data_IF_675431507716
#
_entry.id   IF_675431507716
#
_cell.length_a   1.000
_cell.length_b   1.000
_cell.length_c   1.000
_cell.angle_alpha   90.00
_cell.angle_beta   90.00
_cell.angle_gamma   90.00
#
_symmetry.space_group_name_H-M   'P 1'
#
loop_
_entity.id
_entity.type
_entity.pdbx_description
1 polymer ?
#
# COMPACT_ATOMS: atom_id res chain seq x y z
N UNK A 1 13.46 25.06 -1.16
CA UNK A 1 12.01 25.27 -0.63
C UNK A 1 11.87 24.43 0.35
N UNK A 2 12.37 23.19 0.12
CA UNK A 2 12.26 22.22 1.46
C UNK A 2 13.02 22.26 2.23
N UNK A 3 14.23 22.73 2.59
CA UNK A 3 15.55 23.36 3.23
C UNK A 3 15.09 23.67 5.17
N UNK A 4 13.66 24.60 4.86
CA UNK A 4 13.11 25.09 6.29
C UNK A 4 12.08 24.44 6.89
N UNK A 5 11.84 23.21 6.76
CA UNK A 5 10.88 21.90 6.85
C UNK A 5 11.42 22.24 8.69
N UNK A 6 10.46 22.50 9.82
CA UNK A 6 11.29 21.77 11.17
C UNK A 6 11.49 20.39 10.95
N UNK A 7 13.14 19.88 11.19
CA UNK A 7 13.38 18.62 11.58
C UNK A 7 12.35 17.88 12.66
N UNK A 8 12.12 18.24 13.29
CA UNK A 8 11.17 17.60 14.48
C UNK A 8 9.77 16.91 13.53
N UNK A 9 9.91 17.77 12.66
CA UNK A 9 8.66 16.93 12.04
C UNK A 9 8.77 15.74 10.90
N UNK A 10 9.91 15.40 10.60
CA UNK A 10 10.32 14.57 9.29
C UNK A 10 11.06 13.22 10.11
N UNK A 11 10.64 13.14 11.04
CA UNK A 11 11.12 11.67 11.89
C UNK A 11 10.41 10.49 11.02
N UNK A 12 11.12 9.38 10.92
CA UNK A 12 10.57 8.40 10.24
C UNK A 12 9.62 8.19 10.45
N UNK A 13 9.62 8.01 12.02
CA UNK A 13 7.97 7.72 12.85
C UNK A 13 6.51 8.39 12.90
N UNK A 14 7.51 9.39 12.35
CA UNK A 14 6.34 10.78 12.07
C UNK A 14 5.27 10.61 11.02
N UNK A 15 6.45 10.39 9.70
CA UNK A 15 6.34 9.85 8.34
C UNK A 15 5.32 8.70 8.52
N UNK A 16 5.75 7.92 9.22
CA UNK A 16 5.27 6.41 9.16
C UNK A 16 3.44 6.22 9.49
N UNK A 17 3.54 7.59 10.42
CA UNK A 17 2.05 7.39 11.09
C UNK A 17 1.27 8.34 10.20
N UNK A 18 1.74 9.47 9.43
CA UNK A 18 1.15 10.12 8.61
C UNK A 18 0.53 9.40 7.84
N UNK A 19 1.69 8.57 6.70
CA UNK A 19 1.57 7.55 6.03
C UNK A 19 -0.09 6.30 6.30
N UNK A 20 -0.20 6.27 7.64
CA UNK A 20 -1.12 5.13 7.88
C UNK A 20 -2.28 5.92 8.05
N UNK A 21 -2.28 7.42 8.36
CA UNK A 21 -3.29 8.23 8.72
C UNK A 21 -4.19 8.34 6.64
N UNK A 22 -3.32 8.76 6.48
CA UNK A 22 -3.47 9.14 4.88
C UNK A 22 -3.98 7.72 4.14
N UNK A 23 -3.18 6.37 4.51
CA UNK A 23 -3.41 5.30 3.84
C UNK A 23 -5.48 4.98 4.08
N UNK A 24 -5.70 5.30 6.06
CA UNK A 24 -7.07 5.18 6.08
C UNK A 24 -7.87 5.75 5.70
N UNK A 25 -7.49 6.98 5.39
CA UNK A 25 -8.54 8.56 4.81
C UNK A 25 -8.67 7.63 3.33
N UNK A 26 -7.80 7.20 2.64
CA UNK A 26 -7.87 6.54 1.01
C UNK A 26 -8.83 5.44 0.92
N UNK A 27 -7.87 5.01 1.45
CA UNK A 27 -9.09 3.26 2.31
C UNK A 27 -10.51 3.75 1.99
N UNK A 28 -11.06 4.65 3.41
CA UNK A 28 -12.40 4.58 3.60
C UNK A 28 -13.17 5.74 2.56
N UNK A 29 -12.51 6.44 1.58
CA UNK A 29 -12.82 7.21 0.36
C UNK A 29 -13.40 6.14 -0.69
N UNK A 30 -11.99 5.58 -0.50
CA UNK A 30 -12.15 4.08 -2.00
C UNK A 30 -13.47 3.61 -1.61
N UNK A 31 -13.43 2.81 -0.55
CA UNK A 31 -14.95 2.23 -0.09
C UNK A 31 -16.05 3.08 -0.26
N UNK A 32 -16.28 4.15 0.38
CA UNK A 32 -17.40 4.83 0.43
C UNK A 32 -17.69 4.94 -1.14
N UNK A 33 -16.99 5.61 -2.18
CA UNK A 33 -16.91 5.86 -3.38
C UNK A 33 -17.62 4.25 -4.05
N UNK A 34 -16.84 3.34 -3.57
CA UNK A 34 -17.66 1.62 -4.12
C UNK A 34 -18.73 1.13 -4.29
N UNK A 35 -18.79 2.36 -2.70
CA UNK A 35 -20.58 1.63 -1.83
C UNK A 35 -21.83 2.54 -3.00
N UNK A 36 -21.61 3.55 -2.87
CA UNK A 36 -22.05 4.57 -3.78
C UNK A 36 -22.20 4.32 -5.50
N UNK A 37 -21.31 3.25 -6.05
CA UNK A 37 -20.52 2.99 -7.21
C UNK A 37 -20.67 1.63 -7.87
N UNK A 38 -20.79 0.37 -6.69
CA UNK A 38 -21.03 -0.51 -7.55
C UNK A 38 -19.20 -1.27 -7.89
N UNK A 39 -18.89 -0.12 -7.92
CA UNK A 39 -17.69 -0.75 -9.16
C UNK A 39 -16.52 -1.57 -8.30
N UNK A 40 -16.69 -2.58 -8.92
CA UNK A 40 -15.64 -3.70 -8.79
C UNK A 40 -14.19 -3.01 -8.82
N UNK A 41 -13.61 -2.28 -10.24
CA UNK A 41 -12.37 -1.38 -9.99
C UNK A 41 -12.05 -0.66 -8.81
N UNK A 42 -13.05 0.15 -8.53
CA UNK A 42 -13.14 1.05 -7.42
C UNK A 42 -12.84 -0.09 -5.96
N UNK A 43 -13.19 -1.10 -5.89
CA UNK A 43 -13.12 -2.50 -5.13
C UNK A 43 -11.69 -2.67 -4.96
N UNK A 44 -11.38 -2.91 -5.85
CA UNK A 44 -9.92 -3.69 -6.16
C UNK A 44 -8.77 -2.30 -6.02
N UNK A 45 -8.93 -1.07 -6.19
CA UNK A 45 -8.22 0.08 -6.32
C UNK A 45 -8.19 -0.17 -4.19
N UNK A 46 -9.42 -0.34 -3.69
CA UNK A 46 -9.55 -0.02 -1.94
C UNK A 46 -8.58 -1.14 -1.16
N UNK A 47 -8.87 -2.46 -2.40
CA UNK A 47 -8.02 -3.36 -1.55
C UNK A 47 -6.18 -3.40 -2.22
N UNK A 48 -5.78 -2.86 -3.13
CA UNK A 48 -4.75 -2.17 -3.31
C UNK A 48 -3.71 -1.26 -1.92
N UNK A 49 -5.10 -0.44 -1.58
CA UNK A 49 -4.95 0.67 -0.75
C UNK A 49 -4.37 -0.02 0.76
N UNK A 50 -4.64 -1.09 0.71
CA UNK A 50 -5.23 -2.07 1.85
C UNK A 50 -3.59 -2.53 2.12
N UNK A 51 -3.15 -3.27 0.96
CA UNK A 51 -1.70 -3.82 1.09
C UNK A 51 -0.73 -2.87 1.66
N UNK A 52 -0.42 -1.50 0.94
CA UNK A 52 -0.24 -0.28 1.24
C UNK A 52 -0.34 0.49 2.74
N UNK A 53 -1.47 -0.06 3.48
CA UNK A 53 -1.61 0.20 4.64
C UNK A 53 -0.98 -0.99 5.97
N UNK A 54 -1.17 -1.84 5.00
CA UNK A 54 -0.57 -2.73 5.97
C UNK A 54 1.15 -2.95 5.82
N UNK A 55 2.02 -2.48 4.73
CA UNK A 55 2.81 -2.39 4.20
C UNK A 55 3.66 -1.18 5.32
N UNK A 56 2.64 -0.01 5.23
CA UNK A 56 3.25 1.22 6.38
C UNK A 56 3.30 0.87 8.09
N UNK A 57 2.36 -0.06 8.24
CA UNK A 57 1.80 -0.82 9.82
C UNK A 57 3.53 -1.87 9.98
N UNK A 58 3.79 -2.40 8.73
CA UNK A 58 4.84 -3.26 9.40
C UNK A 58 6.28 -2.39 9.13
N UNK A 59 6.40 -1.18 8.34
CA UNK A 59 7.35 -0.82 8.24
C UNK A 59 7.50 0.29 9.48
N UNK A 60 6.68 0.82 10.85
CA UNK A 60 6.35 1.33 11.49
C UNK A 60 7.23 0.01 12.76
N UNK A 61 6.42 -0.86 12.63
CA UNK A 61 6.99 -2.49 13.61
C UNK A 61 8.49 -2.23 13.38
N UNK A 62 8.97 -2.30 12.10
CA UNK A 62 10.16 -2.28 11.90
C UNK A 62 11.32 -1.30 12.27
N UNK A 63 11.09 -0.02 12.06
CA UNK A 63 11.59 1.25 12.28
C UNK A 63 11.94 1.31 13.76
N UNK A 64 10.68 0.91 14.39
CA UNK A 64 10.54 1.06 15.81
C UNK A 64 11.49 -0.45 16.63
N UNK A 65 11.63 -1.68 15.78
CA UNK A 65 12.72 -2.45 16.31
C UNK A 65 14.06 -1.95 16.16
N UNK A 66 14.31 -1.35 14.96
CA UNK A 66 15.36 -0.90 14.62
C UNK A 66 15.91 0.05 15.53
N UNK A 67 14.81 0.99 15.76
CA UNK A 67 15.46 1.88 17.35
C UNK A 67 16.04 1.46 18.26
N UNK A 68 15.95 0.11 18.67
CA UNK A 68 16.12 -0.54 19.65
C UNK A 68 17.66 -0.18 20.14
N UNK A 69 18.36 -0.17 21.17
CA UNK A 69 19.56 0.29 21.73
C UNK A 69 20.49 -1.15 21.70
N UNK A 70 21.60 -1.50 21.44
CA UNK A 70 21.69 -3.06 21.40
C UNK A 70 21.97 -3.85 22.52
N UNK A 71 21.69 -4.89 22.36
CA UNK A 71 21.18 -5.83 22.92
C UNK A 71 22.44 -7.21 23.41
N UNK A 72 22.53 -8.02 24.03
CA UNK A 72 23.40 -9.72 23.79
C UNK A 72 23.61 -9.88 22.71
N UNK A 73 22.26 -10.08 22.53
CA UNK A 73 22.15 -10.95 21.05
C UNK A 73 22.21 -10.34 19.70
N UNK A 74 22.00 -8.76 19.83
CA UNK A 74 22.53 -7.79 18.77
C UNK A 74 23.84 -6.97 18.66
N UNK A 75 25.16 -7.23 18.70
CA UNK A 75 25.95 -6.18 19.51
C UNK A 75 26.14 -5.13 18.59
N UNK A 76 25.96 -5.30 17.34
CA UNK A 76 25.88 -4.60 16.13
C UNK A 76 24.57 -3.61 16.33
N UNK A 77 23.46 -4.14 17.23
CA UNK A 77 22.14 -3.22 17.17
C UNK A 77 21.32 -3.89 15.92
N UNK A 78 19.99 -3.35 15.82
CA UNK A 78 19.01 -3.79 15.53
C UNK A 78 18.30 -3.15 13.73
N UNK A 79 19.45 -1.83 13.83
CA UNK A 79 19.41 -1.05 12.72
C UNK A 79 18.72 -1.82 11.04
N UNK A 80 19.59 -3.05 11.03
CA UNK A 80 19.03 -3.93 9.97
C UNK A 80 17.72 -4.26 9.63
N UNK A 81 16.84 -4.14 10.50
CA UNK A 81 15.48 -4.93 10.96
C UNK A 81 14.46 -3.54 9.76
N UNK A 82 15.10 -2.43 9.60
CA UNK A 82 14.39 -1.78 8.26
C UNK A 82 13.85 -2.05 7.21
N UNK A 83 15.20 -2.72 6.66
CA UNK A 83 15.29 -3.86 5.09
C UNK A 83 14.04 -4.58 5.01
N UNK A 84 13.33 -5.14 6.48
CA UNK A 84 12.61 -6.27 6.36
C UNK A 84 11.37 -5.60 5.84
N UNK A 85 10.85 -4.64 6.21
CA UNK A 85 9.90 -3.70 5.02
C UNK A 85 9.71 -3.69 3.84
N UNK A 86 10.63 -3.07 3.48
CA UNK A 86 10.93 -3.09 1.79
C UNK A 86 10.75 -4.28 1.21
N UNK A 87 11.75 -5.37 1.97
CA UNK A 87 11.17 -6.80 1.41
C UNK A 87 9.96 -7.22 1.45
N UNK A 88 9.03 -6.68 2.70
CA UNK A 88 7.64 -7.56 2.36
C UNK A 88 6.96 -6.93 1.43
N UNK A 89 6.87 -5.45 1.86
CA UNK A 89 6.07 -4.88 0.61
C UNK A 89 6.59 -5.18 -1.14
N UNK A 90 7.61 -5.60 -1.16
CA UNK A 90 8.33 -5.58 -2.69
C UNK A 90 7.79 -7.32 -2.70
N UNK A 91 7.31 -8.33 -2.01
CA UNK A 91 6.33 -9.85 -2.33
C UNK A 91 5.24 -9.50 -2.75
N UNK A 92 4.53 -8.36 -2.13
CA UNK A 92 3.34 -7.99 -2.53
C UNK A 92 3.33 -7.76 -4.11
N UNK A 93 4.04 -7.09 -3.98
CA UNK A 93 4.48 -6.03 -5.65
C UNK A 93 4.47 -7.03 -6.83
N UNK A 94 5.32 -7.93 -6.46
CA UNK A 94 5.78 -9.00 -7.00
C UNK A 94 4.62 -9.94 -7.55
N UNK A 95 3.69 -10.10 -6.29
CA UNK A 95 2.85 -11.28 -6.52
C UNK A 95 1.58 -10.66 -6.93
N UNK A 96 1.07 -9.14 -7.08
CA UNK A 96 0.42 -8.59 -7.68
C UNK A 96 0.60 -8.43 -9.23
N UNK A 97 1.60 -7.74 -9.48
CA UNK A 97 2.00 -8.21 -10.66
C UNK A 97 1.86 -9.45 -11.68
N UNK A 98 2.42 -10.56 -11.36
CA UNK A 98 2.27 -11.89 -11.70
C UNK A 98 0.41 -11.85 -11.67
N UNK A 99 -0.18 -11.61 -10.71
CA UNK A 99 -1.64 -11.71 -10.96
C UNK A 99 -2.46 -10.92 -11.72
N UNK A 100 -1.97 -9.83 -12.29
CA UNK A 100 -2.14 -8.68 -13.55
C UNK A 100 -1.70 -9.16 -15.10
N UNK A 101 -0.07 -9.77 -14.53
CA UNK A 101 -0.25 -10.57 -16.09
C UNK A 101 -0.73 -12.36 -16.45
N UNK A 102 -0.94 -12.63 -15.21
CA UNK A 102 -2.21 -13.71 -15.35
C UNK A 102 -3.64 -13.36 -16.07
N UNK A 103 -4.35 -12.47 -15.28
CA UNK A 103 -5.27 -11.91 -15.48
C UNK A 103 -5.85 -11.32 -17.29
N UNK A 104 -4.59 -10.20 -17.25
CA UNK A 104 -4.47 -9.86 -18.89
C UNK A 104 -3.61 -10.45 -19.71
N UNK A 105 -3.25 -11.94 -19.55
CA UNK A 105 -3.09 -12.83 -20.63
C UNK A 105 -4.28 -13.70 -20.49
N UNK A 106 -4.84 -14.36 -19.46
CA UNK A 106 -6.35 -14.74 -19.71
C UNK A 106 -7.90 -14.06 -21.13
N UNK A 107 -7.55 -12.63 -20.64
CA UNK A 107 -8.55 -11.76 -21.27
C UNK A 107 -8.10 -12.03 -22.82
N UNK A 108 -6.57 -11.90 -23.09
CA UNK A 108 -6.05 -11.75 -24.39
C UNK A 108 -5.99 -12.63 -25.44
N UNK A 109 -6.26 -13.95 -24.45
CA UNK A 109 -6.60 -15.42 -25.51
C UNK A 109 -8.00 -15.72 -25.67
N UNK A 110 -8.77 -14.83 -24.78
CA UNK A 110 -9.83 -15.28 -24.31
C UNK A 110 -10.91 -13.42 -24.24
N UNK A 111 -11.09 -13.12 -25.44
CA UNK A 111 -11.64 -11.64 -25.32
C UNK A 111 -12.98 -11.73 -24.74
N UNK A 112 -13.33 -11.14 -23.41
CA UNK A 112 -14.78 -11.06 -23.42
C UNK A 112 -15.04 -9.49 -23.86
N UNK A 113 -16.40 -10.12 -24.43
CA UNK A 113 -16.98 -8.46 -25.24
C UNK A 113 -17.29 -7.39 -24.04
N UNK A 114 -16.33 -6.17 -24.66
CA UNK A 114 -16.51 -5.00 -24.05
C UNK A 114 -17.93 -4.49 -23.68
N UNK A 115 -17.70 -4.41 -22.58
CA UNK A 115 -19.23 -4.18 -21.42
C UNK A 115 -19.14 -2.47 -21.62
N UNK A 116 -20.52 -2.54 -22.03
CA UNK A 116 -20.49 -1.17 -22.60
C UNK A 116 -20.21 0.44 -21.62
N UNK A 117 -19.13 0.90 -22.73
CA UNK A 117 -18.78 2.30 -21.82
C UNK A 117 -19.45 3.10 -21.70
N UNK A 118 -21.10 3.34 -22.63
CA UNK A 118 -21.44 4.14 -22.34
C UNK A 118 -22.32 4.69 -20.49
N UNK A 119 -22.14 3.96 -19.88
CA UNK A 119 -22.41 3.70 -18.37
C UNK A 119 -20.89 3.98 -17.42
N UNK A 120 -19.92 4.26 -18.16
CA UNK A 120 -18.40 3.81 -17.00
C UNK A 120 -18.40 5.39 -16.04
N UNK A 121 -19.28 5.97 -15.77
CA UNK A 121 -18.96 7.29 -15.42
C UNK A 121 -19.39 7.43 -14.19
N UNK A 122 -20.43 6.58 -13.95
CA UNK A 122 -21.28 6.21 -12.53
C UNK A 122 -21.27 4.65 -12.01
N UNK A 123 -20.41 4.13 -12.35
CA UNK A 123 -20.39 2.76 -12.29
C UNK A 123 -21.61 1.61 -11.86
N UNK A 124 -21.74 0.81 -12.17
CA UNK A 124 -22.52 -0.32 -11.71
C UNK A 124 -22.00 -1.71 -12.40
N UNK A 125 -21.28 -2.58 -11.82
CA UNK A 125 -21.07 -3.81 -11.87
C UNK A 125 -19.89 -4.49 -11.23
#
# INVERSE_FOLDING_TARGET
MISDLPTRLLTPKRLLWASIAVAVITITLKTLAWYVTDCVGLLSDAMESFVNLASAVFALLMVTIAQRPADEEHPYGHHKAEYFSSGFEGIWIVGVAFGIIWAATSRLFDPQPLQDLAGAWLCRY
#
